data_IF_837365202221
#
_entry.id   IF_837365202221
#
_cell.length_a   1.000
_cell.length_b   1.000
_cell.length_c   1.000
_cell.angle_alpha   90.00
_cell.angle_beta   90.00
_cell.angle_gamma   90.00
#
_symmetry.space_group_name_H-M   'P 1'
#
loop_
_entity.id
_entity.type
_entity.pdbx_description
1 polymer ?
#
# COMPACT_ATOMS: atom_id res chain seq x y z
N UNK A 1 31.37 4.86 5.24
CA UNK A 1 30.23 3.91 5.49
C UNK A 1 29.30 5.24 4.76
N UNK A 2 28.71 4.63 3.68
CA UNK A 2 27.70 5.93 3.41
C UNK A 2 25.99 5.67 4.52
N UNK A 3 26.27 6.92 5.35
CA UNK A 3 24.81 7.16 5.99
C UNK A 3 23.66 7.69 4.75
N UNK A 4 22.27 6.84 5.00
CA UNK A 4 21.50 7.29 4.49
C UNK A 4 20.11 7.89 4.95
N UNK A 5 19.77 9.13 4.17
CA UNK A 5 18.40 9.57 4.66
C UNK A 5 17.54 9.11 4.22
N UNK A 6 16.10 9.42 4.96
CA UNK A 6 14.63 9.03 4.49
C UNK A 6 14.16 9.81 3.69
N UNK A 7 13.57 10.18 3.08
CA UNK A 7 12.83 10.59 1.83
C UNK A 7 10.99 11.53 2.32
N UNK A 8 10.85 12.51 3.31
CA UNK A 8 9.68 12.97 3.98
C UNK A 8 9.70 14.09 2.86
N UNK A 9 8.00 14.33 2.52
CA UNK A 9 7.46 15.62 2.18
C UNK A 9 8.25 16.41 1.03
N UNK A 10 9.08 15.84 0.07
CA UNK A 10 10.11 16.31 -0.54
C UNK A 10 11.79 16.70 0.17
N UNK A 11 12.12 16.28 0.77
CA UNK A 11 13.36 16.67 1.83
C UNK A 11 13.95 15.31 1.72
N UNK A 12 15.30 15.30 2.05
CA UNK A 12 16.36 14.19 2.72
C UNK A 12 16.37 14.69 4.23
N UNK A 13 16.04 14.16 4.98
CA UNK A 13 17.07 14.07 6.18
C UNK A 13 17.27 12.49 7.26
N UNK A 14 18.12 13.00 8.26
CA UNK A 14 18.03 11.58 8.92
C UNK A 14 16.86 11.26 10.12
N UNK A 15 16.27 9.61 10.00
CA UNK A 15 15.40 9.46 10.21
C UNK A 15 15.35 9.30 12.36
N UNK A 16 14.17 9.58 12.48
CA UNK A 16 14.40 9.52 14.30
C UNK A 16 14.52 8.26 14.98
N UNK A 17 14.19 7.12 14.01
CA UNK A 17 14.22 5.71 14.64
C UNK A 17 15.69 5.37 15.46
N UNK A 18 15.74 4.00 15.16
CA UNK A 18 17.23 2.98 15.26
C UNK A 18 17.76 3.19 14.37
N UNK A 19 19.07 2.80 14.73
CA UNK A 19 20.34 2.75 13.94
C UNK A 19 19.97 1.69 13.04
N UNK A 20 20.33 1.32 11.66
CA UNK A 20 19.56 -0.16 11.48
C UNK A 20 20.55 0.08 9.75
N UNK A 21 20.91 -1.48 9.96
CA UNK A 21 22.01 -1.70 8.07
C UNK A 21 21.80 -2.46 7.41
N UNK A 22 21.98 -2.12 6.17
CA UNK A 22 21.53 -2.46 5.00
C UNK A 22 22.75 -4.00 4.70
N UNK A 23 22.97 -4.52 4.79
CA UNK A 23 23.97 -5.74 4.59
C UNK A 23 24.07 -6.53 3.38
N UNK A 24 24.96 -6.66 2.97
CA UNK A 24 25.27 -8.18 1.52
C UNK A 24 24.71 -9.23 2.40
N UNK A 25 23.80 -10.27 1.39
CA UNK A 25 23.15 -11.36 1.89
C UNK A 25 24.28 -12.59 2.15
N UNK A 26 25.45 -12.40 1.08
CA UNK A 26 26.30 -13.19 0.69
C UNK A 26 27.58 -13.33 1.63
N UNK A 27 27.84 -12.51 2.25
CA UNK A 27 29.34 -12.61 3.17
C UNK A 27 28.75 -11.44 4.65
N UNK A 28 27.58 -10.90 4.44
CA UNK A 28 27.12 -10.25 5.85
C UNK A 28 27.69 -8.85 5.85
N UNK A 29 28.65 -7.96 4.75
CA UNK A 29 29.11 -6.36 4.68
C UNK A 29 28.10 -5.54 4.69
N UNK A 30 28.47 -4.96 5.38
CA UNK A 30 27.63 -3.75 5.58
C UNK A 30 27.62 -3.06 4.42
N UNK A 31 26.06 -2.55 3.56
CA UNK A 31 25.95 -1.76 2.13
C UNK A 31 26.40 -0.71 2.49
N UNK A 32 25.15 0.10 3.84
CA UNK A 32 24.93 1.34 3.99
C UNK A 32 24.62 1.39 5.68
N UNK A 33 24.54 2.46 6.27
CA UNK A 33 23.61 2.43 7.03
C UNK A 33 22.35 3.35 7.22
N UNK A 34 21.60 3.77 8.10
CA UNK A 34 20.39 4.40 7.75
C UNK A 34 19.75 4.43 9.36
N UNK A 35 18.94 5.29 9.17
CA UNK A 35 18.10 6.00 10.63
C UNK A 35 16.92 5.43 10.57
N UNK A 36 16.19 4.56 10.94
CA UNK A 36 14.82 3.98 10.87
C UNK A 36 13.71 4.84 10.74
N UNK A 37 12.68 4.72 9.97
CA UNK A 37 11.34 6.07 10.62
C UNK A 37 11.10 5.68 11.33
N UNK A 38 10.80 6.95 12.56
CA UNK A 38 10.32 6.74 13.75
C UNK A 38 8.34 7.21 13.28
N UNK A 39 7.57 6.71 14.35
CA UNK A 39 6.08 6.85 14.57
C UNK A 39 5.92 8.35 13.87
N UNK A 40 6.74 9.22 14.21
CA UNK A 40 6.71 10.89 14.32
C UNK A 40 6.88 11.07 12.67
N UNK A 41 8.32 10.50 12.04
CA UNK A 41 8.25 10.82 10.55
C UNK A 41 6.91 10.30 10.00
N UNK A 42 6.62 8.76 10.27
CA UNK A 42 5.38 8.02 9.45
C UNK A 42 4.24 9.41 9.59
N UNK A 43 3.96 9.96 10.89
CA UNK A 43 2.76 10.80 11.26
C UNK A 43 2.89 12.33 9.98
N UNK A 44 4.22 12.46 10.27
CA UNK A 44 4.83 13.66 9.05
C UNK A 44 4.60 13.19 7.71
N UNK A 45 5.17 11.99 7.14
CA UNK A 45 4.99 11.76 6.04
C UNK A 45 3.49 11.46 5.29
N UNK A 46 2.68 11.03 6.48
CA UNK A 46 1.01 10.74 5.89
C UNK A 46 0.35 12.07 6.19
N UNK A 47 0.62 13.46 6.83
CA UNK A 47 0.30 14.73 6.85
C UNK A 47 0.68 15.90 5.51
N UNK A 48 2.01 15.21 5.06
CA UNK A 48 2.71 15.72 4.00
C UNK A 48 1.69 15.13 2.75
N UNK A 49 1.78 14.05 2.43
CA UNK A 49 1.16 13.46 1.78
C UNK A 49 0.11 13.52 1.44
N UNK A 50 -1.29 13.98 2.65
CA UNK A 50 -2.32 14.50 2.60
C UNK A 50 -3.15 16.33 2.21
N UNK A 51 -1.48 16.79 2.94
CA UNK A 51 -1.41 18.66 2.21
C UNK A 51 -1.32 18.31 0.64
N UNK A 52 -0.44 17.56 0.24
CA UNK A 52 -0.26 17.17 -1.38
C UNK A 52 -1.07 16.95 -1.87
N UNK A 53 -2.17 15.92 -1.37
CA UNK A 53 -3.40 15.70 -2.07
C UNK A 53 -4.14 16.57 -2.03
N UNK A 54 -4.35 17.70 -1.12
CA UNK A 54 -5.29 18.67 -0.89
C UNK A 54 -4.99 19.75 -1.99
N UNK A 55 -3.57 20.18 -1.91
CA UNK A 55 -2.81 21.37 -2.68
C UNK A 55 -3.47 20.86 -3.88
N UNK A 56 -4.12 22.72 -4.85
CA UNK A 56 -4.32 22.91 -6.31
C UNK A 56 -3.01 22.46 -6.76
N UNK A 57 -1.64 22.72 -6.71
CA UNK A 57 -0.35 22.62 -7.62
C UNK A 57 -0.48 21.08 -8.38
N UNK A 58 -1.20 20.32 -7.37
CA UNK A 58 -1.15 18.17 -7.53
C UNK A 58 -2.36 17.79 -7.61
N UNK A 59 -3.14 18.18 -7.14
CA UNK A 59 -4.93 18.12 -7.10
C UNK A 59 -5.97 18.34 -8.23
N UNK A 60 -5.30 19.49 -9.24
CA UNK A 60 -6.01 20.38 -10.55
C UNK A 60 -4.88 20.28 -11.10
N UNK A 61 -3.76 19.12 -11.14
CA UNK A 61 -2.74 19.08 -12.09
C UNK A 61 -3.74 18.38 -13.71
N UNK A 62 -3.20 18.68 -14.86
CA UNK A 62 -3.82 17.88 -15.66
C UNK A 62 -3.00 16.78 -16.05
N UNK A 63 -4.11 15.75 -16.77
CA UNK A 63 -3.66 14.23 -16.56
C UNK A 63 -2.43 13.93 -17.54
N UNK A 64 -2.16 15.04 -18.34
CA UNK A 64 -0.94 14.82 -19.35
C UNK A 64 0.33 15.51 -18.73
N UNK A 65 -0.02 16.11 -17.67
CA UNK A 65 1.22 16.77 -16.84
C UNK A 65 1.58 15.67 -15.84
N UNK A 66 0.99 15.06 -15.22
CA UNK A 66 1.69 14.15 -14.49
C UNK A 66 1.63 12.64 -15.28
N UNK A 67 1.33 12.47 -16.38
CA UNK A 67 1.77 11.84 -17.45
C UNK A 67 3.64 11.88 -17.70
N UNK A 68 3.39 13.13 -17.67
CA UNK A 68 5.06 13.83 -18.20
C UNK A 68 5.74 13.69 -17.13
N UNK A 69 5.13 13.54 -15.56
CA UNK A 69 5.90 13.36 -14.58
C UNK A 69 6.70 11.77 -13.99
N UNK A 70 5.56 11.02 -14.78
CA UNK A 70 5.87 9.71 -14.90
C UNK A 70 6.23 9.21 -16.06
N UNK A 71 6.82 10.15 -17.20
CA UNK A 71 7.36 9.48 -18.15
C UNK A 71 9.27 10.08 -17.73
N UNK A 72 9.37 10.99 -17.52
CA UNK A 72 10.24 11.41 -16.80
C UNK A 72 11.46 10.40 -15.37
N UNK A 73 10.30 9.98 -15.08
CA UNK A 73 10.82 9.45 -13.82
C UNK A 73 11.39 7.66 -14.60
N UNK A 74 10.47 6.90 -15.26
CA UNK A 74 10.72 6.15 -16.01
C UNK A 74 12.01 6.27 -17.06
N UNK A 75 12.10 7.88 -17.74
CA UNK A 75 13.81 8.15 -18.30
C UNK A 75 14.63 8.21 -17.20
N UNK A 76 14.80 8.23 -16.17
CA UNK A 76 15.61 8.58 -14.89
C UNK A 76 15.81 7.08 -14.53
N UNK A 77 15.22 6.08 -14.32
CA UNK A 77 15.32 4.99 -14.14
C UNK A 77 16.15 4.37 -15.08
N UNK A 78 16.01 4.80 -16.35
CA UNK A 78 16.79 3.87 -17.31
C UNK A 78 18.22 4.48 -17.62
N UNK A 79 18.05 5.91 -17.35
CA UNK A 79 19.48 6.28 -17.47
C UNK A 79 20.54 6.04 -16.43
N UNK A 80 20.19 5.32 -15.33
CA UNK A 80 21.00 4.87 -14.08
C UNK A 80 20.76 3.51 -13.83
N UNK A 81 20.08 2.49 -15.24
CA UNK A 81 20.34 1.43 -15.24
C UNK A 81 21.45 0.82 -14.17
N UNK A 82 22.52 1.00 -15.15
CA UNK A 82 23.38 -0.26 -14.73
C UNK A 82 23.87 0.01 -12.59
N UNK A 83 23.97 1.45 -12.88
CA UNK A 83 23.87 1.99 -10.96
C UNK A 83 22.61 1.01 -10.45
N UNK A 84 21.56 1.34 -11.04
CA UNK A 84 20.49 0.85 -9.91
C UNK A 84 20.21 -0.73 -10.13
N UNK A 85 21.14 -1.20 -11.10
CA UNK A 85 21.07 -2.94 -11.41
C UNK A 85 22.16 -3.44 -10.20
N UNK A 86 23.27 -2.71 -10.13
CA UNK A 86 24.22 -3.14 -9.22
C UNK A 86 23.96 -3.05 -7.69
N UNK A 87 23.12 -2.13 -7.39
CA UNK A 87 22.59 -1.28 -6.07
C UNK A 87 21.50 -2.81 -5.65
N UNK A 88 20.86 -3.06 -6.39
CA UNK A 88 19.56 -3.98 -6.48
C UNK A 88 20.17 -5.51 -6.06
N UNK A 89 21.40 -5.55 -6.72
CA UNK A 89 21.94 -7.24 -6.63
C UNK A 89 22.46 -7.02 -5.59
N UNK A 90 22.95 -5.81 -5.14
CA UNK A 90 24.22 -6.23 -3.75
C UNK A 90 23.66 -5.78 -2.30
N UNK A 91 22.05 -5.49 -2.32
CA UNK A 91 20.90 -5.26 -1.59
C UNK A 91 20.57 -6.37 -1.60
N UNK A 92 20.13 -6.98 -2.63
CA UNK A 92 19.18 -8.44 -2.60
C UNK A 92 19.87 -9.51 -2.44
N UNK A 93 21.03 -9.67 -3.28
CA UNK A 93 21.77 -10.85 -3.00
C UNK A 93 21.59 -11.40 -4.44
N UNK A 94 20.40 -11.29 -5.74
CA UNK A 94 19.95 -11.40 -6.39
C UNK A 94 20.94 -11.24 -7.73
N UNK A 95 21.27 -12.23 -8.64
CA UNK A 95 21.88 -11.79 -10.22
C UNK A 95 21.73 -11.08 -10.85
N UNK A 96 22.78 -10.39 -11.70
CA UNK A 96 22.76 -9.14 -11.74
C UNK A 96 21.54 -9.42 -13.01
N UNK A 97 21.73 -10.19 -14.06
CA UNK A 97 20.44 -10.21 -15.16
C UNK A 97 18.91 -10.59 -14.51
N UNK A 98 18.38 -10.62 -13.73
CA UNK A 98 17.77 -10.78 -12.90
C UNK A 98 17.61 -9.21 -12.79
N UNK A 99 18.20 -8.77 -11.25
CA UNK A 99 17.97 -7.78 -10.99
C UNK A 99 18.05 -6.45 -12.18
N UNK A 100 18.71 -6.56 -13.44
CA UNK A 100 18.42 -5.80 -14.45
C UNK A 100 17.36 -6.00 -14.78
N UNK A 101 16.23 -6.61 -14.78
CA UNK A 101 14.94 -7.06 -15.78
C UNK A 101 14.05 -6.05 -14.49
N UNK A 102 14.50 -6.28 -13.37
CA UNK A 102 13.62 -5.61 -12.21
C UNK A 102 13.66 -4.28 -12.54
N UNK A 103 15.01 -3.35 -12.81
CA UNK A 103 14.86 -2.23 -12.99
C UNK A 103 14.20 -2.13 -14.14
N UNK A 104 14.24 -2.48 -15.35
CA UNK A 104 13.57 -2.13 -16.60
C UNK A 104 12.29 -2.18 -16.31
N UNK A 105 11.72 -3.53 -15.53
CA UNK A 105 10.34 -3.20 -14.84
C UNK A 105 9.70 -2.45 -14.21
N UNK A 106 10.35 -1.68 -13.40
CA UNK A 106 9.70 -0.45 -12.92
C UNK A 106 9.94 0.96 -13.73
N UNK A 107 11.07 1.00 -14.96
CA UNK A 107 11.14 2.20 -15.88
C UNK A 107 9.58 1.53 -16.25
N UNK A 108 9.30 0.18 -17.24
CA UNK A 108 8.05 -0.14 -18.16
C UNK A 108 6.94 0.13 -17.23
N UNK A 109 6.53 0.10 -15.68
CA UNK A 109 5.52 0.38 -14.67
C UNK A 109 5.35 1.59 -14.87
N UNK A 110 6.59 2.26 -14.41
CA UNK A 110 6.35 3.83 -14.38
C UNK A 110 5.26 4.77 -16.05
N UNK A 111 6.08 3.95 -16.79
CA UNK A 111 5.41 4.51 -18.35
C UNK A 111 3.97 4.17 -18.57
N UNK A 112 3.45 2.48 -17.96
CA UNK A 112 2.16 2.59 -18.12
C UNK A 112 1.61 3.24 -17.56
N UNK A 113 1.82 3.82 -16.42
CA UNK A 113 0.98 4.46 -15.28
C UNK A 113 0.94 5.77 -15.85
N UNK A 114 1.80 6.27 -16.54
CA UNK A 114 2.01 7.25 -17.28
C UNK A 114 0.76 7.51 -18.57
N UNK A 115 0.42 6.27 -19.15
CA UNK A 115 -0.14 6.29 -20.23
C UNK A 115 -1.99 6.03 -19.45
N UNK A 116 -1.46 5.43 -18.60
CA UNK A 116 -2.92 5.13 -17.58
C UNK A 116 -3.52 6.68 -17.29
N UNK A 117 -2.57 7.49 -16.98
CA UNK A 117 -3.15 8.90 -16.63
C UNK A 117 -4.10 9.79 -17.73
N UNK A 118 -3.63 9.29 -19.00
CA UNK A 118 -3.82 10.26 -20.29
C UNK A 118 -5.31 9.40 -20.92
N UNK A 119 -5.00 8.13 -20.82
CA UNK A 119 -6.71 6.93 -21.25
C UNK A 119 -7.54 6.85 -20.43
N UNK A 120 -7.21 6.83 -19.06
CA UNK A 120 -8.45 7.18 -17.81
C UNK A 120 -9.34 7.97 -18.18
N UNK A 121 -11.02 7.55 -18.85
CA UNK A 121 -11.86 8.45 -19.42
C UNK A 121 -12.79 8.13 -18.22
N UNK A 122 -13.83 8.91 -18.33
CA UNK A 122 -14.79 8.56 -17.59
C UNK A 122 -15.66 8.18 -18.50
N UNK A 123 -17.33 7.54 -18.11
CA UNK A 123 -18.48 6.87 -18.31
C UNK A 123 -19.54 7.82 -19.11
N UNK A 124 -19.65 7.91 -20.19
CA UNK A 124 -21.24 8.52 -20.53
C UNK A 124 -22.20 7.60 -20.83
N UNK A 125 -22.80 6.85 -19.89
CA UNK A 125 -24.10 5.68 -20.24
C UNK A 125 -24.79 6.33 -20.57
N UNK A 126 -25.70 5.06 -21.27
CA UNK A 126 -26.79 5.25 -22.36
C UNK A 126 -27.98 5.84 -21.60
N UNK A 127 -27.82 7.09 -22.35
CA UNK A 127 -29.26 7.52 -22.06
C UNK A 127 -30.76 7.44 -21.49
N UNK A 128 -31.00 7.22 -20.07
CA UNK A 128 -32.29 6.65 -19.55
C UNK A 128 -33.72 7.40 -19.68
N UNK A 129 -33.43 8.85 -20.04
CA UNK A 129 -34.27 10.05 -20.11
C UNK A 129 -33.70 10.60 -21.47
N UNK A 130 -34.85 11.26 -21.78
CA UNK A 130 -34.21 11.88 -22.93
C UNK A 130 -33.69 13.71 -22.31
N UNK A 131 -33.81 14.09 -21.00
CA UNK A 131 -34.21 15.01 -20.83
C UNK A 131 -32.37 15.67 -19.83
N UNK A 132 -31.74 14.40 -19.39
CA UNK A 132 -30.99 14.46 -18.62
C UNK A 132 -30.02 13.62 -19.39
N UNK A 133 -28.24 14.07 -18.43
CA UNK A 133 -27.20 14.00 -18.72
C UNK A 133 -26.85 13.47 -18.04
N UNK A 134 -26.40 11.63 -17.74
CA UNK A 134 -25.63 11.12 -17.08
C UNK A 134 -24.25 11.09 -17.12
N UNK A 135 -23.50 10.90 -16.08
CA UNK A 135 -22.19 10.80 -16.48
C UNK A 135 -21.14 10.09 -14.94
N UNK A 136 -20.22 9.55 -15.48
CA UNK A 136 -20.00 9.32 -14.34
C UNK A 136 -18.26 9.47 -14.34
N UNK A 137 -18.00 9.96 -12.95
CA UNK A 137 -16.59 10.69 -12.44
C UNK A 137 -15.42 9.49 -12.05
N UNK A 138 -14.22 9.43 -11.90
CA UNK A 138 -13.35 8.57 -11.14
C UNK A 138 -12.67 9.79 -10.52
N UNK A 139 -12.90 9.50 -9.62
CA UNK A 139 -12.01 10.83 -8.37
C UNK A 139 -11.13 9.60 -7.29
N UNK A 140 -9.99 10.18 -7.78
CA UNK A 140 -8.87 9.43 -6.78
C UNK A 140 -9.24 9.75 -5.06
N UNK A 141 -9.17 8.43 -4.62
CA UNK A 141 -9.41 8.56 -2.99
C UNK A 141 -7.99 9.09 -2.63
N UNK A 142 -8.94 10.48 -1.79
CA UNK A 142 -7.67 10.97 -0.80
C UNK A 142 -7.79 10.01 0.40
N UNK A 143 -7.15 10.40 1.74
CA UNK A 143 -7.34 9.64 2.83
C UNK A 143 -8.88 9.68 3.20
N UNK A 144 -9.27 8.53 3.05
CA UNK A 144 -10.53 8.05 3.82
C UNK A 144 -10.80 8.68 5.13
N UNK A 145 -11.93 10.15 5.12
CA UNK A 145 -11.86 10.53 6.46
C UNK A 145 -12.14 9.72 7.83
N UNK A 146 -11.45 8.68 8.08
CA UNK A 146 -11.47 8.52 9.45
C UNK A 146 -10.39 8.82 10.01
N UNK A 147 -9.68 9.49 11.09
CA UNK A 147 -9.12 9.31 12.27
C UNK A 147 -8.66 8.84 12.77
N UNK A 148 -8.41 7.29 12.43
CA UNK A 148 -7.31 6.72 13.43
C UNK A 148 -5.94 6.37 13.15
N UNK A 149 -5.39 7.04 14.44
CA UNK A 149 -4.40 7.49 14.50
C UNK A 149 -3.75 5.92 14.40
N UNK A 150 -2.79 5.74 14.54
CA UNK A 150 -1.56 4.43 14.28
C UNK A 150 -1.61 3.56 15.45
N UNK A 151 -2.32 3.80 16.55
CA UNK A 151 -2.62 2.91 17.78
C UNK A 151 -3.24 1.57 17.87
N UNK A 152 -2.90 1.34 16.21
CA UNK A 152 -3.66 -0.19 16.23
C UNK A 152 -2.06 -1.13 16.66
N UNK A 153 -1.33 -0.60 16.39
CA UNK A 153 0.19 -1.46 16.66
C UNK A 153 0.63 -1.96 18.30
N UNK A 154 0.06 -0.87 19.77
CA UNK A 154 0.52 -1.42 20.94
C UNK A 154 -0.89 -2.16 21.26
N UNK A 155 -1.85 -2.17 20.79
CA UNK A 155 -2.87 -3.41 21.63
C UNK A 155 -2.41 -4.58 21.34
N UNK A 156 -1.86 -5.19 20.00
CA UNK A 156 -1.38 -6.57 19.80
C UNK A 156 -0.02 -6.75 21.04
N UNK A 157 0.63 -6.23 21.46
CA UNK A 157 1.67 -6.06 22.10
C UNK A 157 1.82 -6.76 23.82
N UNK A 158 0.23 -6.37 24.43
CA UNK A 158 0.20 -6.51 25.63
C UNK A 158 -1.45 -7.39 25.47
N UNK A 159 -1.66 -8.62 24.67
CA UNK A 159 -2.50 -9.82 24.12
C UNK A 159 -0.94 -10.73 25.21
N UNK A 160 -0.07 -11.18 24.97
CA UNK A 160 0.80 -12.14 24.71
C UNK A 160 1.25 -12.34 26.22
N UNK A 161 0.73 -11.92 27.12
CA UNK A 161 1.59 -11.71 28.37
C UNK A 161 0.56 -12.77 29.64
N UNK A 162 1.21 -13.84 29.93
CA UNK A 162 1.39 -14.24 31.23
C UNK A 162 -0.08 -15.21 31.77
N UNK A 163 -0.04 -15.85 32.91
CA UNK A 163 -0.89 -17.13 32.57
C UNK A 163 -1.99 -17.62 33.68
N UNK A 164 -2.76 -18.08 33.38
CA UNK A 164 -4.27 -19.01 34.35
C UNK A 164 -4.50 -19.94 34.07
N UNK A 165 -3.85 -20.69 34.36
CA UNK A 165 -4.99 -22.19 34.94
C UNK A 165 -6.37 -22.72 34.36
N UNK A 166 -6.27 -23.55 33.67
CA UNK A 166 -8.11 -24.54 33.77
C UNK A 166 -7.27 -26.28 33.30
N UNK A 167 -6.90 -26.73 34.19
CA UNK A 167 -7.16 -28.12 34.25
C UNK A 167 -8.49 -28.50 33.84
N UNK A 168 -9.13 -29.75 33.26
CA UNK A 168 -9.82 -30.57 32.84
C UNK A 168 -11.01 -30.43 33.80
N UNK A 169 -12.30 -31.10 32.80
CA UNK A 169 -12.70 -32.43 32.68
C UNK A 169 -13.43 -32.51 31.66
N UNK A 170 -12.93 -33.56 30.73
CA UNK A 170 -13.73 -34.76 29.44
C UNK A 170 -14.69 -35.16 30.65
N UNK A 171 -15.64 -35.67 30.01
CA UNK A 171 -16.35 -36.58 30.38
C UNK A 171 -17.95 -36.49 28.94
N UNK A 172 -17.67 -37.64 27.98
CA UNK A 172 -19.20 -37.42 27.70
C UNK A 172 -19.52 -38.97 28.09
N UNK A 173 -20.86 -39.43 27.59
CA UNK A 173 -21.84 -39.22 26.72
C UNK A 173 -23.54 -39.72 26.78
N UNK A 174 -24.23 -39.34 26.06
CA UNK A 174 -25.68 -40.17 26.22
C UNK A 174 -27.34 -39.93 26.82
N UNK A 175 -28.55 -39.21 26.55
CA UNK A 175 -29.01 -40.37 26.05
C UNK A 175 -30.37 -39.46 25.51
N UNK A 176 -31.26 -39.10 24.07
CA UNK A 176 -31.94 -40.35 23.97
C UNK A 176 -33.31 -38.93 24.07
N UNK A 177 -34.36 -38.49 22.78
CA UNK A 177 -35.30 -38.19 23.15
C UNK A 177 -36.28 -37.18 21.61
N UNK A 178 -36.67 -38.70 20.86
CA UNK A 178 -37.33 -38.33 19.63
C UNK A 178 -39.17 -37.33 19.70
N UNK A 179 -39.75 -36.76 19.01
CA UNK A 179 -40.87 -36.37 18.77
C UNK A 179 -40.93 -35.81 17.33
N UNK A 180 -41.92 -36.38 16.91
CA UNK A 180 -41.73 -35.80 15.28
C UNK A 180 -43.62 -34.77 15.28
N UNK A 181 -43.69 -34.24 13.73
CA UNK A 181 -44.53 -34.03 13.08
C UNK A 181 -45.76 -33.19 13.47
N UNK A 182 -46.26 -32.68 12.15
CA UNK A 182 -47.59 -32.06 11.82
C UNK A 182 -47.70 -30.40 12.23
N UNK A 183 -48.32 -30.10 10.93
CA UNK A 183 -48.73 -29.89 9.93
C UNK A 183 -48.94 -28.95 8.96
N UNK A 184 -49.92 -28.94 7.64
CA UNK A 184 -50.54 -28.64 6.21
C UNK A 184 -50.56 -26.76 6.11
N UNK A 185 -50.05 -26.43 5.59
CA UNK A 185 -50.57 -25.04 4.49
C UNK A 185 -51.41 -25.77 3.98
N UNK A 186 -52.59 -24.08 4.34
CA UNK A 186 -53.99 -24.60 2.42
C UNK A 186 -54.44 -23.63 2.67
N UNK A 187 -54.35 -22.29 1.44
CA UNK A 187 -55.69 -21.21 1.64
C UNK A 187 -55.60 -20.50 1.79
N UNK A 188 -55.84 -18.98 1.34
CA UNK A 188 -56.89 -18.84 -0.31
C UNK A 188 -56.61 -17.25 -0.52
N UNK A 189 -56.67 -17.01 -1.71
CA UNK A 189 -57.55 -15.50 -1.81
C UNK A 189 -57.15 -14.25 -2.56
N UNK A 190 -57.38 -14.05 -3.90
CA UNK A 190 -57.36 -12.79 -4.27
C UNK A 190 -56.02 -12.35 -5.10
#
# INVERSE_FOLDING_TARGET
MDELDIFIGGQWRRGGGNLMHSQFPADGAINAALHAASLDDLQEAIDSADRAWREPTWRAMLPHQRAKILHKVADLIEAQLDELTQKQSRDNGKPLAEARGLVMSAAGTARYFAAACELLEGELPTPRQADLLTLSRYEAAGRGGGDHPVELADRQRNAEGGPGDRRRKCGDPQTGGSHAAHGAGAGEDL
#
